data_IF_662444109770
#
_entry.id   IF_662444109770
#
_cell.length_a   1.000
_cell.length_b   1.000
_cell.length_c   1.000
_cell.angle_alpha   90.00
_cell.angle_beta   90.00
_cell.angle_gamma   90.00
#
_symmetry.space_group_name_H-M   'P 1'
#
loop_
_entity.id
_entity.type
_entity.pdbx_description
1 polymer ?
#
# COMPACT_ATOMS: atom_id res chain seq x y z
N UNK A 1 -2.90 -19.19 15.27
CA UNK A 1 -1.88 -18.04 14.46
C UNK A 1 -2.41 -17.57 14.40
N UNK A 2 -1.96 -16.29 14.73
CA UNK A 2 -2.21 -14.19 14.56
C UNK A 2 -2.05 -14.29 12.91
N UNK A 3 -3.62 -14.42 12.15
CA UNK A 3 -3.66 -14.29 10.93
C UNK A 3 -3.54 -12.65 10.61
N UNK A 4 -3.13 -11.51 11.29
CA UNK A 4 -3.53 -10.28 11.31
C UNK A 4 -2.37 -9.70 10.39
N UNK A 5 -3.50 -9.01 9.24
CA UNK A 5 -2.49 -8.31 8.41
C UNK A 5 -2.14 -7.23 9.13
N UNK A 6 -1.00 -6.65 8.82
CA UNK A 6 -0.24 -6.03 9.41
C UNK A 6 0.15 -4.12 8.00
N UNK A 7 -0.27 -3.40 8.75
CA UNK A 7 -0.06 -2.13 7.71
C UNK A 7 1.07 -1.15 8.41
N UNK A 8 2.25 -1.35 7.75
CA UNK A 8 3.10 -0.44 8.59
C UNK A 8 3.66 0.76 8.01
N UNK A 9 3.10 2.23 8.44
CA UNK A 9 3.48 3.56 7.68
C UNK A 9 4.47 3.83 7.99
N UNK A 10 5.55 3.90 6.73
CA UNK A 10 7.22 4.45 6.98
C UNK A 10 7.09 5.99 6.58
N UNK A 11 8.23 6.24 7.84
CA UNK A 11 8.68 7.38 7.22
C UNK A 11 8.87 7.94 5.51
N UNK A 12 9.06 9.29 5.71
CA UNK A 12 9.08 9.54 4.46
C UNK A 12 8.93 8.86 3.02
N UNK A 13 7.30 7.77 3.00
CA UNK A 13 7.37 6.91 2.80
C UNK A 13 6.03 6.07 2.39
N UNK A 14 6.12 4.75 2.20
CA UNK A 14 4.94 3.76 1.91
C UNK A 14 4.01 3.15 2.93
N UNK A 15 3.20 2.82 2.24
CA UNK A 15 2.62 1.99 3.62
C UNK A 15 2.88 0.61 3.31
N UNK A 16 3.60 -0.01 3.70
CA UNK A 16 3.62 -1.77 3.75
C UNK A 16 2.77 -2.24 4.36
N UNK A 17 1.92 -3.14 3.63
CA UNK A 17 1.21 -4.30 3.90
C UNK A 17 1.64 -5.80 4.09
N UNK A 18 1.68 -6.17 4.96
CA UNK A 18 2.16 -7.31 5.31
C UNK A 18 1.03 -8.59 5.54
N UNK A 19 0.47 -9.58 4.63
CA UNK A 19 -0.47 -10.18 4.97
C UNK A 19 -1.25 -10.40 3.77
N UNK A 20 -2.09 -11.41 3.43
CA UNK A 20 -2.71 -11.75 2.16
C UNK A 20 -3.99 -10.76 2.37
N UNK A 21 -4.53 -9.81 1.21
CA UNK A 21 -5.71 -9.03 1.33
C UNK A 21 -6.37 -9.41 -0.01
N UNK A 22 -7.86 -9.14 0.11
CA UNK A 22 -8.58 -9.18 -0.59
C UNK A 22 -8.80 -7.44 -1.02
N UNK A 23 -8.86 -7.16 -2.21
CA UNK A 23 -9.82 -6.08 -3.00
C UNK A 23 -11.01 -5.94 -3.52
N UNK A 24 -12.14 -5.48 -2.57
CA UNK A 24 -13.31 -6.18 -2.53
C UNK A 24 -13.96 -4.61 -3.09
N UNK A 25 -14.61 -4.87 -4.32
CA UNK A 25 -15.52 -4.05 -4.89
C UNK A 25 -16.67 -3.13 -4.11
N UNK A 26 -17.53 -2.09 -4.66
CA UNK A 26 -18.61 -1.55 -4.13
C UNK A 26 -20.12 -2.56 -3.45
N UNK A 27 -19.90 -3.37 -4.54
CA UNK A 27 -21.03 -4.57 -4.48
C UNK A 27 -20.30 -5.52 -3.08
N UNK A 28 -19.25 -5.71 -2.75
CA UNK A 28 -18.42 -7.00 -2.16
C UNK A 28 -18.33 -7.95 -2.68
N UNK A 29 -18.02 -8.03 -4.26
CA UNK A 29 -16.99 -8.73 -5.01
C UNK A 29 -15.44 -8.38 -4.87
N UNK A 30 -14.55 -9.87 -4.72
CA UNK A 30 -13.84 -9.76 -4.73
C UNK A 30 -12.85 -9.67 -5.97
N UNK A 31 -12.11 -8.62 -6.28
CA UNK A 31 -11.96 -8.16 -7.74
C UNK A 31 -10.24 -9.10 -7.48
N UNK A 32 -9.44 -8.97 -6.47
CA UNK A 32 -8.39 -9.40 -6.84
C UNK A 32 -7.67 -10.06 -5.34
N UNK A 33 -6.35 -10.66 -4.79
CA UNK A 33 -5.98 -10.93 -4.01
C UNK A 33 -4.43 -10.77 -3.90
N UNK A 34 -3.69 -9.85 -2.86
CA UNK A 34 -2.56 -9.67 -2.93
C UNK A 34 -1.79 -9.88 -1.70
N UNK A 35 -0.76 -10.23 -1.47
CA UNK A 35 -0.11 -10.26 -0.73
C UNK A 35 0.71 -9.78 -0.57
N UNK A 36 1.55 -9.09 0.72
CA UNK A 36 2.83 -7.73 1.19
C UNK A 36 2.98 -6.60 -0.51
N UNK A 37 2.62 -6.31 -0.56
CA UNK A 37 3.00 -4.79 -1.34
C UNK A 37 2.90 -3.75 -0.39
N UNK A 38 3.28 -2.49 -1.29
CA UNK A 38 3.33 -1.62 -0.72
C UNK A 38 2.39 -0.39 -1.34
N UNK A 39 1.53 0.20 -0.62
CA UNK A 39 0.66 1.16 -1.06
C UNK A 39 1.41 3.18 -1.20
N UNK A 40 1.07 3.93 -2.40
CA UNK A 40 1.77 4.73 -2.55
C UNK A 40 0.91 5.33 -1.15
N UNK A 41 1.94 6.44 -0.38
CA UNK A 41 1.69 7.79 0.49
C UNK A 41 1.45 9.28 0.04
N UNK A 42 2.93 9.15 -0.90
CA UNK A 42 3.04 10.45 -1.48
C UNK A 42 2.41 11.26 -2.51
N UNK A 43 0.90 10.74 -2.98
CA UNK A 43 0.81 11.07 -4.24
C UNK A 43 1.32 11.06 -5.61
N UNK A 44 2.86 10.86 -5.39
CA UNK A 44 3.57 10.97 -6.94
C UNK A 44 3.84 9.45 -7.90
N UNK A 45 3.17 8.62 -7.31
CA UNK A 45 3.60 7.08 -8.01
C UNK A 45 2.54 7.18 -9.12
N UNK A 46 2.94 6.54 -10.35
CA UNK A 46 2.68 6.09 -11.44
C UNK A 46 1.75 4.98 -11.44
N UNK A 47 2.08 3.89 -10.45
CA UNK A 47 1.43 2.83 -10.72
C UNK A 47 0.48 2.83 -9.38
N UNK A 48 -0.51 3.62 -9.29
CA UNK A 48 -0.89 4.44 -8.20
C UNK A 48 -2.12 2.99 -8.21
N UNK A 49 -3.03 2.06 -7.22
CA UNK A 49 -2.55 2.67 -5.65
C UNK A 49 -1.17 2.38 -4.99
N UNK A 50 -0.23 1.66 -5.70
CA UNK A 50 1.17 1.05 -5.34
C UNK A 50 2.03 1.98 -4.85
N UNK A 51 3.23 2.02 -4.40
CA UNK A 51 4.31 2.79 -4.19
C UNK A 51 5.47 1.82 -5.52
N UNK A 52 6.25 2.54 -6.00
CA UNK A 52 7.38 2.30 -7.15
C UNK A 52 8.38 3.27 -6.89
N UNK A 53 8.20 3.90 -5.61
CA UNK A 53 9.48 4.95 -5.71
C UNK A 53 9.28 5.94 -5.39
N UNK A 54 8.50 6.86 -6.02
CA UNK A 54 8.57 8.30 -6.94
C UNK A 54 8.58 9.37 -5.72
N UNK A 55 8.13 8.78 -4.44
CA UNK A 55 8.04 9.58 -2.62
C UNK A 55 9.54 9.92 -2.75
N UNK A 56 10.54 9.46 -3.25
CA UNK A 56 12.22 9.41 -3.08
C UNK A 56 12.47 11.50 -3.76
N UNK A 57 11.84 11.40 -5.56
CA UNK A 57 12.28 11.65 -6.15
C UNK A 57 11.08 13.52 -6.00
N UNK A 58 10.22 13.31 -5.27
CA UNK A 58 9.11 13.69 -5.07
C UNK A 58 9.56 14.28 -3.41
N UNK A 59 10.65 14.56 -2.84
CA UNK A 59 10.59 14.84 -1.49
C UNK A 59 9.98 14.86 -0.85
N UNK A 60 8.82 13.52 -0.59
CA UNK A 60 8.11 13.11 0.35
C UNK A 60 8.53 13.26 2.27
N UNK A 61 7.98 13.94 2.14
CA UNK A 61 8.18 14.47 3.96
C UNK A 61 6.71 14.33 4.79
N UNK A 62 6.92 12.76 5.82
CA UNK A 62 5.84 12.68 6.58
C UNK A 62 6.24 11.48 6.82
N UNK A 63 6.16 12.12 8.85
CA UNK A 63 6.09 11.20 9.83
C UNK A 63 5.61 9.96 9.79
#
# INVERSE_FOLDING_TARGET
MSDRVTMRVKPNGSIRVTGTVDFVDADGNVMESKTDFSLCRCGHSKEKPYCDGSHREAGFSAE
#
